data_IF_695986478991
#
_entry.id   IF_695986478991
#
_cell.length_a   1.000
_cell.length_b   1.000
_cell.length_c   1.000
_cell.angle_alpha   90.00
_cell.angle_beta   90.00
_cell.angle_gamma   90.00
#
_symmetry.space_group_name_H-M   'P 1'
#
loop_
_entity.id
_entity.type
_entity.pdbx_description
1 polymer ?
#
# COMPACT_ATOMS: atom_id res chain seq x y z
N UNK A 1 -64.79 38.02 -20.26
CA UNK A 1 -64.47 36.90 -19.52
C UNK A 1 -63.20 36.78 -19.98
N UNK A 2 -62.62 36.59 -18.99
CA UNK A 2 -61.19 36.29 -18.92
C UNK A 2 -60.75 34.60 -19.19
N UNK A 3 -59.49 34.68 -20.30
CA UNK A 3 -58.58 33.29 -20.28
C UNK A 3 -57.45 33.40 -20.63
N UNK A 4 -56.36 33.60 -20.02
CA UNK A 4 -55.13 33.95 -20.37
C UNK A 4 -54.66 32.55 -20.87
N UNK A 5 -53.24 33.08 -21.16
CA UNK A 5 -51.88 31.99 -21.74
C UNK A 5 -51.88 30.85 -21.89
N UNK A 6 -51.11 30.01 -22.31
CA UNK A 6 -49.59 29.99 -22.16
C UNK A 6 -48.75 29.83 -23.89
N UNK A 7 -47.79 29.84 -24.28
CA UNK A 7 -46.66 29.75 -25.22
C UNK A 7 -45.88 28.76 -24.68
N UNK A 8 -45.03 27.81 -25.19
CA UNK A 8 -43.80 27.43 -24.83
C UNK A 8 -43.24 26.83 -26.14
N UNK A 9 -42.11 27.53 -26.75
CA UNK A 9 -41.66 27.33 -27.44
C UNK A 9 -40.31 26.08 -27.03
N UNK A 10 -40.41 24.70 -27.81
CA UNK A 10 -39.14 24.12 -27.37
C UNK A 10 -37.86 23.95 -28.74
N UNK A 11 -37.25 24.39 -27.98
CA UNK A 11 -35.55 24.50 -28.62
C UNK A 11 -35.06 23.94 -27.49
N UNK A 12 -33.52 23.75 -27.65
CA UNK A 12 -32.55 22.81 -27.34
C UNK A 12 -32.83 21.32 -26.65
N UNK A 13 -31.51 20.74 -27.18
CA UNK A 13 -29.99 20.37 -27.76
C UNK A 13 -29.68 19.18 -27.99
N UNK A 14 -28.46 19.30 -28.79
CA UNK A 14 -27.73 17.60 -28.91
C UNK A 14 -27.02 17.39 -27.76
N UNK A 15 -27.41 16.40 -27.13
CA UNK A 15 -27.20 15.36 -26.60
C UNK A 15 -25.50 14.86 -27.37
N UNK A 16 -24.50 15.78 -26.23
CA UNK A 16 -23.01 15.11 -26.63
C UNK A 16 -22.96 13.72 -25.68
N UNK A 17 -22.84 12.95 -25.46
CA UNK A 17 -22.42 11.68 -24.59
C UNK A 17 -21.27 12.45 -24.32
N UNK A 18 -21.38 12.78 -22.91
CA UNK A 18 -19.90 13.01 -21.98
C UNK A 18 -20.07 11.42 -21.53
N UNK A 19 -18.44 10.79 -21.77
CA UNK A 19 -17.82 9.66 -20.73
C UNK A 19 -18.02 9.73 -19.37
N UNK A 20 -19.26 8.81 -19.37
CA UNK A 20 -19.08 8.79 -17.56
C UNK A 20 -18.07 8.31 -16.90
N UNK A 21 -17.32 9.81 -16.62
CA UNK A 21 -16.90 9.61 -15.27
C UNK A 21 -17.56 8.57 -14.50
N UNK A 22 -17.14 7.00 -14.65
CA UNK A 22 -17.26 6.43 -13.28
C UNK A 22 -16.64 7.20 -12.29
N UNK A 23 -17.30 7.39 -11.14
CA UNK A 23 -17.17 7.94 -9.65
C UNK A 23 -16.30 6.75 -9.01
N UNK A 24 -15.27 6.68 -9.30
CA UNK A 24 -14.29 5.54 -8.64
C UNK A 24 -14.18 5.67 -7.47
N UNK A 25 -14.75 4.63 -6.96
CA UNK A 25 -15.08 4.78 -5.37
C UNK A 25 -13.59 4.82 -4.73
N UNK A 26 -13.34 6.03 -4.27
CA UNK A 26 -12.80 6.01 -2.63
C UNK A 26 -12.99 4.75 -2.06
N UNK A 27 -12.06 3.81 -1.93
CA UNK A 27 -12.20 2.59 -1.40
C UNK A 27 -11.85 3.34 0.27
N UNK A 28 -13.11 3.80 0.73
CA UNK A 28 -13.32 4.04 1.81
C UNK A 28 -12.82 2.84 2.86
N UNK A 29 -11.99 2.76 3.93
CA UNK A 29 -11.85 1.56 4.77
C UNK A 29 -13.20 1.47 5.07
N UNK A 30 -13.42 -0.57 4.49
CA UNK A 30 -14.70 -1.10 5.24
C UNK A 30 -14.18 -1.22 6.76
N UNK A 31 -14.72 0.14 7.73
CA UNK A 31 -15.18 -0.64 9.06
C UNK A 31 -15.93 -1.49 9.26
N UNK A 32 -15.97 -2.34 9.51
CA UNK A 32 -17.35 -3.49 9.15
C UNK A 32 -16.55 -5.05 9.09
N UNK A 33 -16.08 -5.59 10.10
CA UNK A 33 -15.59 -7.09 9.61
C UNK A 33 -14.99 -7.88 10.64
N UNK A 34 -14.00 -7.30 10.82
CA UNK A 34 -13.46 -8.11 12.11
C UNK A 34 -13.78 -8.92 13.40
N UNK A 35 -13.91 -9.30 13.62
CA UNK A 35 -14.42 -9.99 15.20
C UNK A 35 -14.06 -9.12 16.14
N UNK A 36 -14.68 -9.33 16.98
CA UNK A 36 -14.56 -8.58 18.36
C UNK A 36 -13.02 -9.43 19.16
N UNK A 37 -12.68 -9.34 20.18
CA UNK A 37 -11.76 -10.30 21.02
C UNK A 37 -12.40 -10.94 21.67
N UNK A 38 -13.60 -11.17 21.85
CA UNK A 38 -14.50 -12.07 22.75
C UNK A 38 -14.83 -13.04 21.71
N UNK A 39 -15.04 -12.89 20.49
CA UNK A 39 -15.73 -13.81 19.85
C UNK A 39 -15.26 -14.94 19.33
N UNK A 40 -15.89 -15.77 18.93
CA UNK A 40 -15.90 -17.45 19.21
C UNK A 40 -14.62 -17.65 17.50
N UNK A 41 -13.83 -18.63 18.17
CA UNK A 41 -12.71 -18.95 17.34
C UNK A 41 -13.48 -19.52 15.42
N UNK A 42 -14.67 -19.88 15.70
CA UNK A 42 -15.49 -20.03 14.17
C UNK A 42 -15.73 -18.50 13.21
N UNK A 43 -15.87 -17.66 14.23
CA UNK A 43 -15.83 -16.00 13.77
C UNK A 43 -14.63 -15.90 12.89
N UNK A 44 -13.24 -16.01 13.59
CA UNK A 44 -12.36 -15.79 13.28
C UNK A 44 -11.98 -16.07 11.95
N UNK A 45 -12.13 -17.44 12.03
CA UNK A 45 -11.84 -18.37 11.05
C UNK A 45 -13.03 -17.77 9.37
N UNK A 46 -13.71 -17.78 9.87
CA UNK A 46 -14.98 -17.07 8.83
C UNK A 46 -14.51 -15.82 8.28
N UNK A 47 -14.11 -14.61 9.10
CA UNK A 47 -13.70 -13.76 8.48
C UNK A 47 -12.15 -13.63 8.21
N UNK A 48 -11.40 -14.43 8.50
CA UNK A 48 -10.05 -14.54 8.04
C UNK A 48 -10.18 -15.28 6.51
N UNK A 49 -11.37 -16.06 6.29
CA UNK A 49 -11.68 -16.62 5.01
C UNK A 49 -11.79 -15.34 4.02
N UNK A 50 -13.06 -15.08 4.52
CA UNK A 50 -13.55 -13.75 3.83
C UNK A 50 -12.44 -12.77 3.45
N UNK A 51 -11.37 -12.13 4.34
CA UNK A 51 -10.09 -11.46 4.21
C UNK A 51 -9.74 -11.75 2.95
N UNK A 52 -9.48 -13.55 2.67
CA UNK A 52 -8.58 -14.17 2.16
C UNK A 52 -9.36 -13.62 0.27
N UNK A 53 -10.16 -14.21 0.79
CA UNK A 53 -11.27 -14.16 -0.55
C UNK A 53 -11.17 -12.72 -1.03
N UNK A 54 -11.18 -11.88 -0.61
CA UNK A 54 -11.25 -10.19 -1.27
C UNK A 54 -9.87 -9.46 -1.35
N UNK A 55 -8.94 -10.14 -0.49
CA UNK A 55 -7.43 -10.06 -1.42
C UNK A 55 -7.79 -10.53 -2.38
N UNK A 56 -7.74 -11.90 -3.21
CA UNK A 56 -8.48 -12.32 -4.26
C UNK A 56 -8.85 -11.76 -5.28
N UNK A 57 -10.00 -11.26 -4.86
CA UNK A 57 -10.91 -10.94 -6.02
C UNK A 57 -10.43 -9.07 -5.74
N UNK A 58 -9.59 -8.63 -5.28
CA UNK A 58 -9.00 -7.10 -5.55
C UNK A 58 -8.31 -6.83 -7.18
N UNK A 59 -8.74 -6.33 -7.69
CA UNK A 59 -8.20 -5.78 -9.13
C UNK A 59 -6.94 -4.83 -8.37
N UNK A 60 -5.93 -5.94 -8.05
CA UNK A 60 -4.57 -4.76 -8.05
C UNK A 60 -3.80 -4.10 -9.01
N UNK A 61 -4.24 -3.99 -10.10
CA UNK A 61 -4.16 -3.56 -11.61
C UNK A 61 -4.52 -2.12 -11.21
N UNK A 62 -6.01 -1.69 -11.25
CA UNK A 62 -6.18 -1.10 -10.78
C UNK A 62 -6.02 -0.34 -9.63
N UNK A 63 -5.92 -0.68 -8.67
CA UNK A 63 -5.14 -0.41 -7.12
C UNK A 63 -3.86 0.49 -7.52
N UNK A 64 -2.79 -0.34 -8.16
CA UNK A 64 -1.44 -0.01 -8.39
C UNK A 64 -1.73 1.42 -9.37
N UNK A 65 -2.71 1.76 -10.64
CA UNK A 65 -3.21 2.49 -11.74
C UNK A 65 -3.53 3.60 -11.14
N UNK A 66 -4.46 4.02 -10.09
CA UNK A 66 -4.72 4.67 -9.00
C UNK A 66 -3.42 5.48 -8.14
N UNK A 67 -2.25 4.75 -8.25
CA UNK A 67 -1.13 5.49 -7.49
C UNK A 67 -0.25 5.85 -8.91
N UNK A 68 -0.40 5.47 -10.03
CA UNK A 68 -0.06 5.76 -11.16
C UNK A 68 1.55 5.00 -11.48
N UNK A 69 0.98 3.56 -10.85
CA UNK A 69 1.99 2.06 -11.25
C UNK A 69 1.52 1.61 -11.81
N UNK A 70 2.06 1.04 -13.01
CA UNK A 70 1.95 -0.34 -13.51
C UNK A 70 2.25 -1.49 -12.95
N UNK A 71 1.07 -2.15 -11.96
CA UNK A 71 1.55 -3.55 -11.76
C UNK A 71 1.85 -4.43 -12.57
N UNK A 72 3.01 -4.90 -12.42
CA UNK A 72 3.97 -6.14 -12.71
C UNK A 72 3.82 -7.64 -12.15
N UNK A 73 3.82 -7.62 -11.05
CA UNK A 73 3.44 -9.10 -10.23
C UNK A 73 2.81 -8.74 -8.97
N UNK A 74 1.87 -9.74 -8.99
CA UNK A 74 1.13 -9.94 -7.15
C UNK A 74 1.23 -11.26 -7.26
N UNK A 75 2.06 -11.64 -5.52
CA UNK A 75 1.85 -12.78 -5.43
C UNK A 75 0.95 -12.52 -3.68
N UNK A 76 0.19 -13.17 -4.06
CA UNK A 76 -0.85 -13.42 -2.41
C UNK A 76 -0.83 -14.46 -1.66
N UNK A 77 -0.12 -14.55 -0.39
CA UNK A 77 0.47 -15.50 0.37
C UNK A 77 -0.42 -15.81 1.65
N UNK A 78 -1.05 -17.15 2.05
CA UNK A 78 -1.60 -17.08 3.33
C UNK A 78 -0.55 -17.24 4.33
N UNK A 79 -0.93 -16.55 5.66
CA UNK A 79 0.25 -16.98 6.62
C UNK A 79 0.07 -16.82 7.70
N UNK A 80 0.50 -17.86 8.89
CA UNK A 80 -0.03 -17.62 9.94
C UNK A 80 0.68 -15.96 10.34
N UNK A 81 0.03 -15.49 11.66
CA UNK A 81 1.05 -14.30 12.14
C UNK A 81 0.70 -14.32 13.26
N UNK A 82 1.20 -15.07 14.52
CA UNK A 82 0.83 -14.97 16.12
C UNK A 82 0.81 -14.06 16.85
N UNK A 83 2.22 -12.83 16.23
CA UNK A 83 1.85 -12.03 17.14
C UNK A 83 1.04 -10.52 16.43
N UNK A 84 0.06 -10.97 15.52
CA UNK A 84 -0.83 -10.34 14.94
C UNK A 84 -1.90 -10.99 15.63
N UNK A 85 -2.10 -11.92 15.38
CA UNK A 85 -3.61 -12.75 15.77
C UNK A 85 -3.53 -12.28 17.41
N UNK A 86 -2.50 -12.64 18.11
CA UNK A 86 -2.41 -12.33 19.66
C UNK A 86 -3.05 -10.62 19.83
N UNK A 87 -2.58 -9.94 18.99
CA UNK A 87 -2.93 -8.42 19.14
C UNK A 87 -4.54 -7.92 18.88
N UNK A 88 -5.03 -8.93 18.19
CA UNK A 88 -6.32 -8.88 17.85
C UNK A 88 -7.14 -9.72 18.71
N UNK A 89 -6.63 -10.42 19.40
CA UNK A 89 -6.97 -11.46 20.21
C UNK A 89 -7.86 -12.63 19.22
N UNK A 90 -7.46 -13.00 18.16
CA UNK A 90 -7.72 -13.48 17.77
C UNK A 90 -6.66 -15.47 17.81
N UNK A 91 -7.71 -16.78 17.57
CA UNK A 91 -6.78 -17.48 17.42
C UNK A 91 -5.18 -17.63 16.57
N UNK A 92 -3.91 -17.91 17.20
CA UNK A 92 -2.70 -17.84 16.52
C UNK A 92 -2.63 -18.37 15.09
N UNK A 93 -3.51 -19.53 14.89
CA UNK A 93 -2.98 -20.13 13.48
C UNK A 93 -3.86 -19.57 12.64
N UNK A 94 -4.96 -18.75 13.12
CA UNK A 94 -5.73 -17.76 12.05
C UNK A 94 -4.41 -17.33 11.20
N UNK A 95 -4.58 -17.75 9.42
CA UNK A 95 -4.04 -17.72 8.15
C UNK A 95 -5.26 -16.44 7.46
N UNK A 96 -4.16 -15.09 7.43
CA UNK A 96 -4.24 -13.98 7.21
C UNK A 96 -3.44 -13.81 5.54
N UNK A 97 -4.43 -13.18 4.70
CA UNK A 97 -3.63 -13.05 3.27
C UNK A 97 -2.11 -11.62 3.65
N UNK A 98 -1.28 -12.01 2.80
CA UNK A 98 0.24 -11.19 2.78
C UNK A 98 0.09 -10.62 1.43
N UNK A 99 -0.10 -9.75 0.95
CA UNK A 99 -0.04 -9.80 -0.80
C UNK A 99 1.23 -9.00 -1.07
N UNK A 100 2.22 -9.99 -1.82
CA UNK A 100 3.16 -8.91 -2.72
C UNK A 100 3.45 -8.66 -3.42
N UNK A 101 3.61 -6.98 -3.97
CA UNK A 101 3.35 -6.74 -5.41
C UNK A 101 4.71 -6.16 -5.62
N UNK A 102 4.62 -6.19 -6.91
CA UNK A 102 6.04 -5.84 -7.63
C UNK A 102 5.25 -4.96 -8.76
N UNK A 103 6.17 -3.65 -9.26
CA UNK A 103 4.78 -2.56 -9.58
C UNK A 103 6.61 -1.49 -10.19
N UNK A 104 5.81 -0.87 -11.53
CA UNK A 104 6.70 -0.03 -11.84
C UNK A 104 6.16 1.40 -12.04
N UNK A 105 6.53 2.15 -11.24
CA UNK A 105 5.57 3.51 -11.05
C UNK A 105 6.87 4.69 -12.07
N UNK A 106 6.11 5.40 -12.22
CA UNK A 106 6.37 6.90 -12.85
C UNK A 106 7.26 7.51 -12.59
N UNK A 107 8.72 7.56 -12.45
CA UNK A 107 9.64 8.31 -11.41
C UNK A 107 8.71 9.75 -11.28
N UNK A 108 9.17 10.19 -9.46
CA UNK A 108 8.88 11.25 -9.25
C UNK A 108 9.67 12.15 -10.33
N UNK A 109 8.71 13.44 -11.31
CA UNK A 109 9.18 13.91 -12.47
C UNK A 109 10.11 14.69 -11.41
N UNK A 110 11.58 14.75 -12.36
CA UNK A 110 13.04 14.65 -11.83
C UNK A 110 12.64 16.64 -11.62
N UNK A 111 12.67 17.03 -10.33
CA UNK A 111 13.33 18.41 -10.01
C UNK A 111 14.46 18.37 -9.78
N UNK A 112 15.06 18.79 -10.86
CA UNK A 112 16.72 19.06 -10.79
C UNK A 112 16.99 19.60 -9.52
N UNK A 113 17.53 18.78 -8.11
CA UNK A 113 18.06 19.24 -7.23
C UNK A 113 19.23 19.05 -7.28
N UNK A 114 20.51 19.76 -7.27
CA UNK A 114 22.12 19.41 -6.85
C UNK A 114 22.07 18.89 -5.87
N UNK A 115 22.78 17.57 -5.84
CA UNK A 115 22.79 16.53 -4.46
C UNK A 115 22.21 15.16 -4.79
N UNK A 116 23.03 14.07 -4.01
CA UNK A 116 22.31 13.21 -4.48
C UNK A 116 21.44 12.70 -3.36
N UNK A 117 21.71 13.29 -2.33
CA UNK A 117 20.97 13.09 -1.04
C UNK A 117 19.83 13.85 -1.40
N UNK A 118 19.30 14.93 -2.08
CA UNK A 118 17.94 15.56 -2.40
C UNK A 118 16.84 15.19 -3.60
N UNK A 119 17.67 14.27 -4.23
CA UNK A 119 17.15 13.21 -5.28
C UNK A 119 16.17 11.99 -4.20
N UNK A 120 16.97 11.83 -2.94
CA UNK A 120 16.11 10.78 -2.29
C UNK A 120 15.04 11.64 -1.61
N UNK A 121 14.92 12.85 -1.01
CA UNK A 121 14.43 13.69 -0.60
C UNK A 121 12.90 13.75 -1.69
N UNK A 122 13.20 14.27 -2.77
CA UNK A 122 11.76 14.59 -3.93
C UNK A 122 11.67 13.11 -4.50
N UNK A 123 12.15 12.28 -4.09
CA UNK A 123 11.78 10.39 -4.31
C UNK A 123 10.85 10.27 -2.85
N UNK A 124 10.94 11.16 -1.50
CA UNK A 124 10.14 10.26 -0.96
C UNK A 124 8.80 11.19 -0.44
N UNK A 125 9.14 12.40 -1.00
CA UNK A 125 8.01 13.06 -1.10
C UNK A 125 6.95 13.28 -2.28
N UNK A 126 7.25 12.49 -3.36
CA UNK A 126 6.95 11.88 -4.08
C UNK A 126 6.03 10.80 -3.93
N UNK A 127 6.61 9.93 -3.09
CA UNK A 127 6.12 8.43 -2.97
C UNK A 127 4.91 8.41 -1.94
N UNK A 128 5.72 9.69 -0.53
CA UNK A 128 4.42 10.04 0.26
C UNK A 128 3.18 11.29 -0.65
N UNK A 129 3.32 11.57 -1.56
CA UNK A 129 1.94 11.98 -2.30
C UNK A 129 1.41 10.87 -3.39
N UNK A 130 2.05 9.87 -3.47
CA UNK A 130 1.88 8.94 -4.48
C UNK A 130 0.82 7.89 -3.72
N UNK A 131 1.02 7.76 -2.46
CA UNK A 131 0.16 7.12 -1.17
C UNK A 131 -0.38 7.76 -0.46
N UNK A 132 -0.93 9.00 -0.72
CA UNK A 132 -1.71 10.19 -0.28
C UNK A 132 -1.10 10.86 1.61
N UNK A 133 -1.41 11.86 1.34
CA UNK A 133 -0.64 12.94 2.34
C UNK A 133 -0.86 12.37 4.24
N UNK A 134 -2.06 12.06 4.49
CA UNK A 134 -2.59 11.82 5.42
C UNK A 134 -2.04 10.19 6.50
N UNK A 135 -1.52 9.27 5.71
CA UNK A 135 -1.43 8.10 6.31
C UNK A 135 -0.03 7.23 5.79
N UNK A 136 0.78 8.19 5.67
CA UNK A 136 2.10 7.73 4.63
C UNK A 136 3.35 8.41 5.44
N UNK A 137 4.50 7.45 5.82
CA UNK A 137 5.38 8.33 6.27
C UNK A 137 6.91 7.52 5.60
N UNK A 138 7.31 8.16 4.90
CA UNK A 138 8.40 8.27 3.59
C UNK A 138 9.67 8.90 4.24
N UNK A 139 10.87 7.75 3.80
CA UNK A 139 12.39 8.70 3.92
C UNK A 139 13.40 7.95 3.28
N UNK A 140 14.66 8.50 3.27
CA UNK A 140 15.16 7.89 2.07
C UNK A 140 16.24 6.89 2.77
N UNK A 141 16.84 6.11 1.82
CA UNK A 141 17.71 4.86 2.34
C UNK A 141 19.15 5.61 2.32
N UNK A 142 19.86 4.59 2.82
CA UNK A 142 21.34 4.96 3.07
C UNK A 142 21.95 4.92 1.99
N UNK A 143 21.13 4.08 0.27
CA UNK A 143 21.60 4.59 -1.18
C UNK A 143 20.44 5.25 -1.95
N UNK A 144 20.64 4.95 -3.13
CA UNK A 144 19.17 5.75 -3.80
C UNK A 144 18.18 4.97 -3.94
N UNK A 145 17.39 5.31 -2.82
CA UNK A 145 16.21 4.69 -3.12
C UNK A 145 15.38 5.51 -1.59
N UNK A 146 14.02 5.19 -1.55
CA UNK A 146 12.96 5.53 -0.85
C UNK A 146 12.24 4.01 0.07
N UNK A 147 12.12 4.38 1.03
CA UNK A 147 10.91 3.26 1.78
C UNK A 147 10.01 4.52 2.63
N UNK A 148 8.56 4.09 2.58
CA UNK A 148 7.57 3.85 2.91
C UNK A 148 6.66 3.21 3.75
N UNK A 149 5.87 3.72 4.72
CA UNK A 149 4.98 2.98 5.61
C UNK A 149 3.70 3.18 5.44
N UNK A 150 2.95 3.14 5.15
CA UNK A 150 1.39 3.77 4.87
C UNK A 150 0.41 2.55 5.21
N UNK A 151 -0.87 3.55 5.14
CA UNK A 151 -2.23 2.62 5.38
C UNK A 151 -2.80 2.54 3.77
N UNK A 152 -3.60 1.21 3.64
CA UNK A 152 -4.70 1.50 2.45
C UNK A 152 -5.70 0.55 3.17
N UNK A 153 -6.64 0.81 3.20
CA UNK A 153 -7.82 0.64 4.19
C UNK A 153 -7.33 -0.27 5.25
N UNK A 154 -7.75 -1.57 5.77
CA UNK A 154 -6.96 -2.25 6.97
C UNK A 154 -6.25 -2.55 6.86
N UNK A 155 -5.25 -2.63 6.11
CA UNK A 155 -4.07 -2.96 5.71
C UNK A 155 -2.39 -1.64 5.50
N UNK A 156 -1.85 -2.39 5.89
CA UNK A 156 -0.30 -1.64 6.51
C UNK A 156 0.40 -1.85 5.73
N UNK A 157 0.63 -0.65 5.21
CA UNK A 157 2.13 -1.20 3.29
C UNK A 157 3.23 -0.65 4.04
N UNK A 158 4.23 -1.45 3.26
CA UNK A 158 5.71 -1.35 3.37
C UNK A 158 6.12 -1.19 2.27
N UNK A 159 6.48 -0.30 1.33
CA UNK A 159 6.82 0.06 0.17
C UNK A 159 8.54 0.51 -0.29
N UNK A 160 9.45 0.24 -1.29
CA UNK A 160 10.67 -0.25 -1.15
C UNK A 160 10.68 0.40 -3.26
N UNK A 161 11.41 2.13 -3.10
CA UNK A 161 11.75 2.19 -4.70
C UNK A 161 13.17 2.09 -4.51
N UNK A 162 13.72 2.19 -5.58
CA UNK A 162 15.25 2.14 -6.11
C UNK A 162 15.54 2.49 -7.30
N UNK A 163 16.22 4.12 -7.19
CA UNK A 163 16.82 5.05 -8.18
C UNK A 163 18.10 5.31 -8.47
N UNK A 164 19.17 4.00 -8.33
CA UNK A 164 20.27 3.87 -8.44
C UNK A 164 20.53 3.75 -9.67
N UNK A 165 22.16 3.78 -10.31
CA UNK A 165 22.77 2.95 -11.49
C UNK A 165 23.02 1.45 -10.59
N UNK A 166 22.63 0.77 -11.48
CA UNK A 166 22.91 -0.81 -11.28
C UNK A 166 22.10 -1.64 -10.82
N UNK A 167 22.36 -2.96 -10.03
CA UNK A 167 21.20 -3.55 -9.64
C UNK A 167 21.29 -3.95 -8.18
N UNK A 168 20.53 -3.55 -7.16
CA UNK A 168 20.92 -4.09 -5.83
C UNK A 168 19.74 -5.58 -5.37
N UNK A 169 20.10 -6.50 -4.51
CA UNK A 169 18.88 -7.27 -3.95
C UNK A 169 18.80 -6.75 -2.76
N UNK A 170 17.59 -7.24 -2.51
CA UNK A 170 17.14 -6.92 -0.90
C UNK A 170 16.08 -7.55 -0.69
N UNK A 171 15.14 -7.06 0.60
CA UNK A 171 13.63 -7.63 1.08
C UNK A 171 13.18 -6.56 1.76
N UNK A 172 11.84 -6.30 2.02
CA UNK A 172 10.59 -5.51 2.29
C UNK A 172 10.31 -6.20 3.83
N UNK A 173 10.10 -5.77 4.95
CA UNK A 173 9.27 -6.09 6.20
C UNK A 173 8.62 -5.04 6.76
N UNK A 174 7.48 -5.17 7.61
CA UNK A 174 6.56 -4.06 8.56
C UNK A 174 6.89 -4.64 9.75
N UNK A 175 7.20 -4.10 10.74
CA UNK A 175 6.76 -4.18 11.61
C UNK A 175 6.03 -3.29 12.67
N UNK A 176 5.45 -3.70 14.00
CA UNK A 176 4.75 -2.72 15.09
C UNK A 176 5.03 -1.59 15.61
N UNK A 177 6.37 -1.37 15.54
CA UNK A 177 6.86 -0.40 16.39
C UNK A 177 8.16 0.29 15.37
N UNK A 178 8.20 1.53 15.56
CA UNK A 178 9.69 2.34 15.19
C UNK A 178 10.66 1.35 15.51
N UNK A 179 11.00 0.50 16.56
CA UNK A 179 11.64 -0.54 16.74
C UNK A 179 11.62 -1.92 15.65
N UNK A 180 12.71 -3.01 15.86
CA UNK A 180 13.00 -4.06 14.62
C UNK A 180 11.84 -5.28 15.63
N UNK A 181 10.76 -4.91 16.46
CA UNK A 181 10.23 -5.87 16.73
C UNK A 181 8.83 -5.39 17.45
N UNK A 182 7.75 -6.46 17.53
CA UNK A 182 7.62 -7.39 16.46
C UNK A 182 7.88 -7.38 15.02
N UNK A 183 7.86 -7.79 14.11
CA UNK A 183 8.58 -8.10 12.81
C UNK A 183 6.95 -9.15 12.14
N UNK A 184 6.28 -8.32 11.84
CA UNK A 184 4.84 -8.71 11.16
C UNK A 184 4.60 -9.59 9.96
N UNK A 185 5.58 -9.02 9.26
CA UNK A 185 5.49 -9.57 7.63
C UNK A 185 7.28 -9.40 7.00
N UNK A 186 7.51 -10.01 6.12
CA UNK A 186 8.82 -10.01 5.29
C UNK A 186 8.07 -10.35 3.70
N UNK A 187 8.85 -9.41 2.55
CA UNK A 187 8.53 -10.14 1.42
C UNK A 187 9.45 -11.12 1.05
N UNK A 188 9.30 -11.78 0.09
CA UNK A 188 10.78 -12.61 -0.63
C UNK A 188 11.88 -11.39 -0.56
N UNK A 189 12.71 -12.02 -0.88
CA UNK A 189 14.73 -11.36 -1.35
C UNK A 189 14.31 -11.12 -2.79
N UNK A 190 14.43 -9.62 -3.59
CA UNK A 190 13.94 -10.04 -4.82
C UNK A 190 15.39 -8.64 -5.35
N UNK A 191 15.38 -9.06 -6.71
CA UNK A 191 16.34 -7.88 -7.29
C UNK A 191 15.60 -6.51 -7.70
N UNK A 192 16.50 -5.48 -7.93
CA UNK A 192 16.06 -3.95 -7.99
C UNK A 192 16.35 -3.27 -8.95
N UNK A 193 16.23 -3.19 -9.91
CA UNK A 193 16.90 -1.85 -11.08
C UNK A 193 16.27 -0.79 -11.01
N UNK A 194 16.93 0.38 -11.54
CA UNK A 194 16.41 1.92 -11.36
C UNK A 194 15.07 1.48 -11.88
N UNK A 195 13.71 2.66 -11.08
CA UNK A 195 12.40 2.68 -11.05
C UNK A 195 11.36 1.58 -10.58
N UNK A 196 12.40 0.13 -9.99
CA UNK A 196 11.93 -0.68 -9.45
C UNK A 196 10.97 -0.53 -8.16
N UNK A 197 10.23 -0.31 -8.37
CA UNK A 197 9.52 -0.35 -6.90
C UNK A 197 8.67 -1.84 -6.51
N UNK A 198 8.50 -1.95 -4.94
CA UNK A 198 7.68 -3.74 -4.38
C UNK A 198 7.29 -3.21 -3.26
N UNK A 199 6.19 -3.41 -2.69
CA UNK A 199 5.14 -3.41 -1.84
C UNK A 199 5.05 -4.71 -1.22
N UNK A 200 4.41 -4.78 0.20
CA UNK A 200 3.91 -5.84 0.91
C UNK A 200 3.15 -5.05 1.87
N UNK A 201 2.36 -6.01 1.72
CA UNK A 201 1.67 -5.35 2.98
C UNK A 201 0.37 -6.16 3.61
N UNK A 202 0.17 -6.08 4.70
CA UNK A 202 -0.58 -6.98 5.73
C UNK A 202 -1.90 -6.49 6.55
N UNK A 203 -2.63 -7.05 7.23
CA UNK A 203 -4.20 -6.77 7.67
C UNK A 203 -3.62 -6.10 9.39
N UNK A 204 -4.00 -5.04 9.39
CA UNK A 204 -3.98 -4.40 10.18
C UNK A 204 -4.47 -3.37 11.00
N UNK A 205 -6.26 -3.50 11.34
CA UNK A 205 -7.19 -2.18 11.58
C UNK A 205 -6.53 -1.59 12.83
N UNK A 206 -5.56 -1.75 13.62
CA UNK A 206 -5.16 -0.99 14.68
C UNK A 206 -4.71 0.18 14.74
N UNK A 207 -4.82 1.99 14.70
CA UNK A 207 -4.21 2.72 14.65
C UNK A 207 -2.56 2.57 15.37
N UNK A 208 -1.92 2.60 14.97
CA UNK A 208 -0.47 2.66 15.64
C UNK A 208 0.64 2.51 15.16
N UNK A 209 2.21 2.83 15.62
CA UNK A 209 3.23 3.15 15.10
C UNK A 209 3.18 1.72 14.60
N UNK A 210 4.01 1.63 12.88
CA UNK A 210 4.44 0.70 12.59
C UNK A 210 5.43 1.40 11.88
N UNK A 211 6.77 0.58 11.17
CA UNK A 211 7.80 0.74 10.31
C UNK A 211 7.53 0.09 9.28
N UNK A 212 8.12 0.31 8.31
CA UNK A 212 8.72 -0.17 7.12
C UNK A 212 10.17 0.01 7.10
N UNK A 213 11.06 -1.47 6.67
CA UNK A 213 12.41 -1.59 6.35
C UNK A 213 12.58 -2.25 5.11
N UNK A 214 13.78 -1.65 4.41
CA UNK A 214 14.11 -2.46 3.59
C UNK A 214 15.78 -2.82 3.93
N UNK A 215 15.82 -4.32 3.62
CA UNK A 215 17.35 -5.31 4.04
C UNK A 215 17.80 -5.44 2.69
N UNK A 216 18.87 -4.73 2.63
CA UNK A 216 19.97 -5.07 1.05
C UNK A 216 20.77 -5.73 1.59
N UNK A 217 20.78 -7.06 0.71
CA UNK A 217 21.95 -7.77 0.71
C UNK A 217 23.45 -7.29 0.17
N UNK A 218 24.24 -8.09 1.08
CA UNK A 218 25.43 -8.03 1.04
C UNK A 218 26.62 -8.68 0.83
N UNK A 219 26.41 -10.04 0.65
CA UNK A 219 27.04 -10.86 0.34
C UNK A 219 26.60 -11.82 1.07
N UNK A 220 27.12 -13.42 1.09
CA UNK A 220 27.22 -14.37 1.72
C UNK A 220 25.79 -14.80 2.59
N UNK A 221 24.82 -14.30 2.29
CA UNK A 221 23.70 -14.55 2.77
C UNK A 221 23.25 -13.47 3.54
N UNK A 222 23.72 -12.36 3.71
CA UNK A 222 23.86 -11.75 4.92
C UNK A 222 22.88 -10.13 4.72
N UNK A 223 22.26 -9.91 5.24
CA UNK A 223 21.32 -8.59 4.81
C UNK A 223 21.57 -7.44 5.57
N UNK A 224 21.58 -6.15 5.38
CA UNK A 224 21.93 -5.31 6.10
C UNK A 224 20.36 -4.32 6.28
N UNK A 225 20.40 -3.59 7.35
CA UNK A 225 19.08 -2.36 7.00
C UNK A 225 19.66 -1.40 6.28
N UNK A 226 19.34 -0.81 5.12
CA UNK A 226 19.45 -0.01 4.08
C UNK A 226 18.31 0.69 4.67
N UNK A 227 17.78 1.06 5.14
CA UNK A 227 16.61 2.11 5.47
C UNK A 227 15.09 1.76 6.52
N UNK A 228 14.91 2.70 7.14
CA UNK A 228 13.68 2.26 7.86
C UNK A 228 12.68 3.82 8.22
N UNK A 229 11.52 3.57 7.67
CA UNK A 229 10.30 4.53 7.87
C UNK A 229 9.31 4.51 8.93
N UNK A 230 9.21 5.50 9.45
CA UNK A 230 8.19 5.05 10.78
C UNK A 230 7.07 6.24 10.53
N UNK A 231 5.97 5.77 10.94
CA UNK A 231 4.59 6.31 11.12
C UNK A 231 3.75 5.75 12.00
N UNK A 232 3.15 7.04 12.56
CA UNK A 232 1.65 6.36 13.27
C UNK A 232 0.49 6.28 12.15
N UNK A 233 0.00 5.25 11.96
CA UNK A 233 -0.88 4.90 10.89
C UNK A 233 -2.50 4.67 11.16
#
# INVERSE_FOLDING_TARGET
>A
MTAVAAAAALLAGAVMVAPASADVQVLEPEVGGQPAADATDAQWYAWAEAERDAARATDWAADAAQRGCTLLSVEITDTTMPDVAAQLGAPTDVLLPVVDRQETCAAATRTTFGGSATQGLASAEAHTKQFGATAADCTTTSGPGSICVSRSGNYVVSSFAYYGSGNISGYISIYKSCGTSPRLVSSGAASYSYGTQRSVSVYSAAASNYSARFWRHVGLGHYTNWGTACGYL
#
